data_IF_935851174058
#
_entry.id   IF_935851174058
#
_cell.length_a   1.000
_cell.length_b   1.000
_cell.length_c   1.000
_cell.angle_alpha   90.00
_cell.angle_beta   90.00
_cell.angle_gamma   90.00
#
_symmetry.space_group_name_H-M   'P 1'
#
loop_
_entity.id
_entity.type
_entity.pdbx_description
1 polymer ?
#
# COMPACT_ATOMS: atom_id res chain seq x y z
N UNK A 1 -35.71 -5.83 -36.28
CA UNK A 1 -34.29 -6.98 -36.19
C UNK A 1 -33.70 -5.89 -35.30
N UNK A 2 -33.88 -5.91 -33.71
CA UNK A 2 -32.79 -5.10 -32.96
C UNK A 2 -31.31 -5.74 -33.11
N UNK A 3 -30.42 -4.79 -33.49
CA UNK A 3 -28.91 -5.10 -32.87
C UNK A 3 -28.44 -4.72 -32.48
N UNK A 4 -27.87 -5.36 -31.07
CA UNK A 4 -27.53 -4.19 -29.83
C UNK A 4 -26.28 -3.46 -30.47
N UNK A 5 -25.82 -2.47 -29.83
CA UNK A 5 -24.44 -1.57 -30.43
C UNK A 5 -23.65 -2.24 -29.56
N UNK A 6 -22.51 -2.59 -30.06
CA UNK A 6 -21.44 -3.02 -29.50
C UNK A 6 -20.56 -2.02 -28.36
N UNK A 7 -20.80 -2.22 -26.77
CA UNK A 7 -20.35 -1.67 -25.96
C UNK A 7 -18.37 -1.78 -26.31
N UNK A 8 -17.51 -1.66 -27.25
CA UNK A 8 -16.29 -1.45 -26.65
C UNK A 8 -16.04 0.02 -26.29
N UNK A 9 -15.91 0.46 -24.95
CA UNK A 9 -15.29 1.55 -24.48
C UNK A 9 -13.92 0.82 -23.80
N UNK A 10 -12.97 0.84 -24.28
CA UNK A 10 -11.50 0.84 -24.03
C UNK A 10 -11.56 2.45 -22.57
N UNK A 11 -11.62 2.30 -21.70
CA UNK A 11 -11.52 3.41 -20.61
C UNK A 11 -10.30 3.56 -20.41
N UNK A 12 -9.63 4.80 -21.14
CA UNK A 12 -8.04 4.82 -20.33
C UNK A 12 -8.09 4.38 -18.95
N UNK A 13 -6.75 4.09 -18.27
CA UNK A 13 -6.47 3.79 -16.98
C UNK A 13 -6.75 5.58 -15.99
N UNK A 14 -7.77 5.34 -15.72
CA UNK A 14 -7.77 7.01 -15.22
C UNK A 14 -7.46 6.72 -13.93
N UNK A 15 -7.14 7.64 -12.59
CA UNK A 15 -6.31 7.84 -12.16
C UNK A 15 -7.18 6.65 -10.39
N UNK A 16 -6.20 5.91 -10.32
CA UNK A 16 -7.04 4.66 -9.60
C UNK A 16 -8.01 5.39 -8.44
N UNK A 17 -9.22 4.90 -8.47
CA UNK A 17 -10.23 5.83 -7.90
C UNK A 17 -10.19 5.90 -5.84
N UNK A 18 -10.58 7.05 -5.37
CA UNK A 18 -9.84 7.22 -4.10
C UNK A 18 -10.29 5.63 -3.14
N UNK A 19 -11.10 5.44 -3.59
CA UNK A 19 -11.55 4.27 -2.79
C UNK A 19 -10.44 2.86 -3.14
N UNK A 20 -10.25 2.81 -4.85
CA UNK A 20 -9.57 1.40 -4.72
C UNK A 20 -7.70 1.59 -4.47
N UNK A 21 -7.39 2.89 -3.89
CA UNK A 21 -5.99 3.06 -3.30
C UNK A 21 -6.13 2.87 -1.66
N UNK A 22 -7.63 3.30 -1.08
CA UNK A 22 -7.39 2.63 0.43
C UNK A 22 -8.00 1.37 0.33
N UNK A 23 -8.21 0.63 -0.51
CA UNK A 23 -8.56 -0.61 -0.96
C UNK A 23 -7.03 -1.38 -0.76
N UNK A 24 -5.99 -0.76 -1.57
CA UNK A 24 -4.96 -0.69 -1.93
C UNK A 24 -4.12 -1.21 -0.53
N UNK A 25 -4.47 0.27 0.43
CA UNK A 25 -3.46 0.63 1.36
C UNK A 25 -4.18 -0.90 2.88
N UNK A 26 -5.39 -0.71 2.12
CA UNK A 26 -5.63 -2.01 3.58
C UNK A 26 -5.47 -3.75 3.18
N UNK A 27 -5.30 -3.86 1.88
CA UNK A 27 -4.89 -5.33 1.22
C UNK A 27 -3.25 -5.43 1.37
N UNK A 28 -2.49 -4.26 1.67
CA UNK A 28 -1.12 -4.27 1.86
C UNK A 28 -1.03 -4.06 3.22
N UNK A 29 -1.43 -3.53 4.18
CA UNK A 29 -1.71 -3.90 5.54
C UNK A 29 -2.10 -5.23 6.09
N UNK A 30 -2.68 -6.01 5.78
CA UNK A 30 -3.55 -7.00 5.93
C UNK A 30 -2.33 -8.31 5.03
N UNK A 31 -1.48 -7.78 4.25
CA UNK A 31 -0.84 -8.59 3.91
C UNK A 31 -1.12 -9.68 2.60
N UNK A 32 -2.03 -9.10 2.06
CA UNK A 32 -2.66 -9.28 0.81
C UNK A 32 -2.42 -8.72 -0.30
N UNK A 33 -0.80 -7.97 -0.35
CA UNK A 33 -0.24 -7.64 -1.36
C UNK A 33 0.29 -8.51 -2.67
N UNK A 34 -0.49 -8.57 -3.87
CA UNK A 34 -0.32 -8.86 -5.22
C UNK A 34 0.94 -9.31 -5.00
N UNK A 35 1.29 -11.15 -5.79
CA UNK A 35 2.75 -11.38 -5.87
C UNK A 35 3.19 -10.32 -7.26
N UNK A 36 2.46 -9.79 -7.96
CA UNK A 36 3.03 -8.84 -8.73
C UNK A 36 4.01 -7.75 -8.63
N UNK A 37 3.48 -7.21 -7.39
CA UNK A 37 4.43 -6.31 -6.88
C UNK A 37 5.52 -6.45 -5.45
N UNK A 38 5.42 -7.59 -5.10
CA UNK A 38 6.58 -8.95 -5.08
C UNK A 38 7.69 -8.94 -5.79
N UNK A 39 7.32 -9.63 -7.02
CA UNK A 39 8.17 -10.06 -7.88
C UNK A 39 8.72 -8.67 -8.51
N UNK A 40 8.50 -7.32 -8.66
CA UNK A 40 9.17 -6.57 -8.79
C UNK A 40 9.91 -5.83 -7.82
N UNK A 41 9.52 -6.02 -6.67
CA UNK A 41 10.37 -5.83 -5.44
C UNK A 41 11.68 -6.96 -5.37
N UNK A 42 11.53 -7.86 -5.70
CA UNK A 42 12.37 -8.79 -5.30
C UNK A 42 13.04 -9.63 -6.03
N UNK A 43 12.82 -9.19 -7.47
CA UNK A 43 13.32 -9.59 -8.82
C UNK A 43 14.37 -8.07 -9.49
N UNK A 44 14.26 -7.37 -8.38
CA UNK A 44 15.18 -6.27 -8.45
C UNK A 44 16.30 -6.11 -8.13
N UNK A 45 17.85 -5.73 -8.64
CA UNK A 45 19.23 -6.41 -8.31
C UNK A 45 19.89 -5.81 -7.04
N UNK A 46 18.99 -5.58 -6.30
CA UNK A 46 19.78 -5.21 -4.57
C UNK A 46 18.33 -4.97 -3.29
N UNK A 47 18.74 -6.11 -3.02
CA UNK A 47 17.70 -6.15 -1.21
C UNK A 47 18.35 -4.85 -0.87
N UNK A 48 19.03 -4.06 -0.72
CA UNK A 48 19.30 -3.08 0.01
C UNK A 48 18.43 -1.74 0.64
N UNK A 49 17.70 -1.49 -0.40
CA UNK A 49 16.40 -0.63 -0.29
C UNK A 49 15.20 -1.12 0.55
N UNK A 50 14.90 -2.45 0.61
CA UNK A 50 13.98 -2.97 0.98
C UNK A 50 14.64 -3.20 2.89
N UNK A 51 15.78 -3.14 3.33
CA UNK A 51 16.10 -2.99 4.49
C UNK A 51 15.80 -1.84 5.07
N UNK A 52 16.47 -1.12 4.41
CA UNK A 52 16.47 0.55 5.03
C UNK A 52 14.97 0.86 5.12
N UNK A 53 14.23 0.98 4.16
CA UNK A 53 13.02 1.11 4.26
C UNK A 53 12.30 0.31 5.17
N UNK A 54 12.70 -0.78 5.38
CA UNK A 54 11.88 -1.61 6.60
C UNK A 54 12.36 -1.01 8.15
N UNK A 55 13.74 -0.34 7.95
CA UNK A 55 14.19 0.11 9.53
C UNK A 55 13.86 1.19 9.86
N UNK A 56 13.70 2.08 8.44
CA UNK A 56 13.12 3.48 8.95
C UNK A 56 11.44 3.71 9.24
N UNK A 57 10.82 2.28 8.72
CA UNK A 57 9.67 2.31 8.65
C UNK A 57 9.25 1.92 10.35
N UNK A 58 10.08 0.96 11.04
CA UNK A 58 10.23 0.58 12.30
C UNK A 58 10.75 1.13 13.49
N UNK A 59 11.75 2.34 13.13
CA UNK A 59 12.16 2.91 14.00
C UNK A 59 11.19 4.07 13.86
N UNK A 60 10.44 4.10 12.97
CA UNK A 60 8.96 5.74 13.02
C UNK A 60 8.06 5.07 14.16
N UNK A 61 7.60 3.63 13.71
CA UNK A 61 6.62 3.08 14.49
C UNK A 61 6.91 3.14 16.11
N UNK A 62 8.09 2.36 16.02
CA UNK A 62 8.48 2.22 17.50
C UNK A 62 8.83 3.59 18.23
N UNK A 63 8.71 5.16 17.43
CA UNK A 63 9.21 6.38 17.96
C UNK A 63 7.30 6.93 18.52
N UNK A 64 6.50 6.49 17.55
CA UNK A 64 5.33 6.66 17.46
C UNK A 64 4.58 5.78 18.69
N UNK A 65 5.02 4.56 19.30
CA UNK A 65 4.50 4.42 20.01
C UNK A 65 4.70 4.65 21.49
N UNK A 66 6.11 5.09 21.71
CA UNK A 66 6.71 5.65 22.33
C UNK A 66 5.96 7.00 23.15
N UNK A 67 6.00 7.74 22.02
CA UNK A 67 5.02 8.87 22.26
C UNK A 67 3.47 9.07 22.73
N UNK A 68 3.15 7.66 22.34
CA UNK A 68 1.68 7.27 22.58
C UNK A 68 1.44 7.41 24.10
N UNK A 69 2.52 6.10 24.62
CA UNK A 69 2.21 5.62 25.50
C UNK A 69 3.16 7.20 26.77
N UNK A 70 4.25 7.83 26.52
CA UNK A 70 4.56 9.21 27.17
C UNK A 70 2.91 9.99 27.41
N UNK A 71 2.40 10.34 26.45
CA UNK A 71 1.13 11.02 26.80
C UNK A 71 0.11 10.44 27.14
N UNK A 72 0.20 8.94 27.13
CA UNK A 72 -0.86 8.16 28.17
C UNK A 72 -0.43 8.35 29.66
N UNK A 73 1.05 8.23 30.03
CA UNK A 73 1.57 8.00 31.38
C UNK A 73 1.20 9.57 31.94
N UNK A 74 2.20 10.84 31.38
CA UNK A 74 1.48 12.13 31.47
C UNK A 74 0.14 12.92 32.12
N UNK A 75 -0.71 11.78 31.73
CA UNK A 75 -2.36 12.08 31.77
C UNK A 75 -2.53 11.13 32.73
N UNK A 76 -1.70 10.37 33.35
CA UNK A 76 -2.11 9.64 34.49
C UNK A 76 -1.26 10.50 36.15
#
# INVERSE_FOLDING_TARGET
MAKTPENNKNGKPGSPGLLKVMQGIAAGALGVQSSKRREEDFGSHSPWPYIVGGLLFTALFVGTLLLIVQAVLSGQ
#
